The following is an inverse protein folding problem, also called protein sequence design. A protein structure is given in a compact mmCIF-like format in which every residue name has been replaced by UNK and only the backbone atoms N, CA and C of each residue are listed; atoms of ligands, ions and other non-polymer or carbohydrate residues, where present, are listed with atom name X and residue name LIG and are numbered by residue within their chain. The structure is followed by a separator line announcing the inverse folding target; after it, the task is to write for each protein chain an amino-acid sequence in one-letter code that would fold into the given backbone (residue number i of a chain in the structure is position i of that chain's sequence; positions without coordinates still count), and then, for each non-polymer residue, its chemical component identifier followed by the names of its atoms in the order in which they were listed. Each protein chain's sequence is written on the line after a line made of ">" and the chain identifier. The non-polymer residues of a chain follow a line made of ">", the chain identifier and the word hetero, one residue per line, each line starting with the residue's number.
data_IF_106161667851
#
_entry.id   IF_106161667851
#
_cell.length_a   1.000
_cell.length_b   1.000
_cell.length_c   1.000
_cell.angle_alpha   90.00
_cell.angle_beta   90.00
_cell.angle_gamma   90.00
#
_symmetry.space_group_name_H-M   'P 1'
#
loop_
_entity.id
_entity.type
_entity.pdbx_description
1 polymer ?
#
# COMPACT_ATOMS: atom_id res chain seq x y z
N UNK A 1 18.15 -0.36 -4.68
CA UNK A 1 19.43 -0.18 -3.42
C UNK A 1 18.38 -1.40 -2.79
N UNK A 2 20.29 -1.74 -2.10
CA UNK A 2 19.90 -2.81 -1.07
C UNK A 2 19.48 -2.74 0.40
N UNK A 3 18.37 -3.65 0.90
CA UNK A 3 17.74 -3.26 1.89
C UNK A 3 18.63 -2.81 2.88
N UNK A 4 19.89 -3.35 3.41
CA UNK A 4 21.15 -3.57 4.27
C UNK A 4 21.82 -2.25 3.99
N UNK A 5 21.78 -1.86 3.09
CA UNK A 5 22.75 -1.37 2.26
C UNK A 5 23.30 0.19 2.71
N UNK A 6 22.29 0.89 3.61
CA UNK A 6 22.17 2.21 4.33
C UNK A 6 22.85 1.81 6.04
N UNK A 7 22.20 0.54 6.15
CA UNK A 7 22.84 0.33 7.89
C UNK A 7 24.70 -0.14 7.39
N UNK A 8 24.94 -1.15 6.71
CA UNK A 8 26.42 -1.42 6.07
C UNK A 8 27.11 -0.19 6.00
N UNK A 9 26.30 1.05 5.84
CA UNK A 9 27.48 1.95 5.08
C UNK A 9 27.51 2.68 6.84
N UNK A 10 26.67 2.91 7.52
CA UNK A 10 26.70 3.34 8.93
C UNK A 10 27.83 2.75 9.72
N UNK A 11 27.65 1.33 9.62
CA UNK A 11 28.35 0.17 10.47
C UNK A 11 29.76 0.76 9.42
N UNK A 12 30.21 1.05 8.26
CA UNK A 12 31.07 0.86 7.86
C UNK A 12 32.32 2.16 8.05
N UNK A 13 30.99 3.15 8.28
CA UNK A 13 31.61 4.78 8.75
C UNK A 13 31.69 4.63 10.13
N UNK A 14 30.98 4.14 10.89
CA UNK A 14 31.94 4.01 12.07
C UNK A 14 32.89 2.88 12.93
N UNK A 15 32.81 1.71 11.78
CA UNK A 15 34.03 0.88 12.14
C UNK A 15 35.37 1.75 11.67
N UNK A 16 35.55 2.45 10.52
CA UNK A 16 37.01 2.96 10.18
C UNK A 16 37.31 3.66 11.81
N UNK A 17 36.46 4.17 12.36
CA UNK A 17 37.24 4.87 13.34
C UNK A 17 37.80 3.73 14.67
N UNK A 18 37.38 2.55 14.54
CA UNK A 18 38.00 2.06 15.45
C UNK A 18 39.28 1.64 15.15
N UNK A 19 40.04 1.34 16.72
CA UNK A 19 41.62 1.10 16.37
C UNK A 19 41.82 -0.15 15.93
N UNK A 20 42.98 -0.70 14.96
CA UNK A 20 43.07 -1.84 14.62
C UNK A 20 41.87 -2.89 13.98
N UNK A 21 41.17 -1.58 13.68
CA UNK A 21 39.55 -2.38 12.77
C UNK A 21 40.24 -2.61 11.07
N UNK A 22 40.27 -3.56 10.24
CA UNK A 22 40.70 -4.37 8.92
C UNK A 22 39.68 -4.10 7.82
N UNK A 23 38.50 -3.84 8.66
CA UNK A 23 36.99 -4.45 7.68
C UNK A 23 36.77 -3.63 6.79
N UNK A 24 36.33 -4.41 5.53
CA UNK A 24 35.74 -4.21 4.36
C UNK A 24 34.17 -4.32 4.58
N UNK A 25 33.55 -3.76 3.41
CA UNK A 25 32.15 -3.27 3.21
C UNK A 25 31.54 -4.74 3.12
N UNK A 26 31.80 -5.46 2.55
CA UNK A 26 31.73 -7.11 2.28
C UNK A 26 31.75 -7.82 2.87
N UNK A 27 32.93 -7.73 4.09
CA UNK A 27 32.51 -8.29 5.60
C UNK A 27 32.03 -8.09 6.56
N UNK A 28 31.51 -6.68 6.51
CA UNK A 28 30.33 -6.18 7.31
C UNK A 28 29.24 -6.82 6.79
N UNK A 29 28.57 -7.06 5.74
CA UNK A 29 27.28 -7.76 5.46
C UNK A 29 27.96 -8.96 5.59
N UNK A 30 29.00 -9.95 5.95
CA UNK A 30 29.36 -11.26 6.51
C UNK A 30 29.08 -11.09 7.72
N UNK A 31 29.11 -10.37 8.43
CA UNK A 31 29.06 -9.87 10.06
C UNK A 31 27.44 -9.74 10.48
N UNK A 32 26.98 -8.71 9.23
CA UNK A 32 25.36 -8.97 9.27
C UNK A 32 24.86 -10.28 9.26
N UNK A 33 24.75 -10.89 8.18
CA UNK A 33 24.44 -12.42 8.39
C UNK A 33 24.72 -13.10 9.32
N UNK A 34 25.81 -13.36 9.63
CA UNK A 34 26.49 -13.68 11.08
C UNK A 34 25.25 -13.61 12.55
N UNK A 35 25.44 -12.49 12.41
CA UNK A 35 24.70 -11.67 13.59
C UNK A 35 23.20 -12.16 13.74
N UNK A 36 22.22 -12.26 11.91
CA UNK A 36 21.18 -12.92 11.97
C UNK A 36 20.89 -14.36 11.39
N UNK A 37 21.91 -14.90 12.19
CA UNK A 37 22.00 -17.09 12.29
C UNK A 37 22.33 -17.23 10.93
N UNK A 38 22.77 -16.72 9.38
CA UNK A 38 23.30 -17.04 8.40
C UNK A 38 24.93 -17.24 8.25
N UNK A 39 25.41 -18.39 7.64
CA UNK A 39 27.01 -18.48 7.43
C UNK A 39 27.47 -17.57 6.62
N UNK A 40 26.61 -16.58 5.71
CA UNK A 40 26.94 -15.67 4.75
C UNK A 40 25.98 -15.30 4.04
N UNK A 41 26.38 -14.06 3.54
CA UNK A 41 25.56 -12.88 2.64
C UNK A 41 24.81 -13.18 1.54
N UNK A 42 25.58 -14.22 0.67
CA UNK A 42 24.64 -15.22 0.13
C UNK A 42 23.10 -15.72 0.28
N UNK A 43 23.46 -16.44 1.52
CA UNK A 43 22.29 -17.04 2.36
C UNK A 43 21.29 -16.19 3.08
N UNK A 44 21.71 -15.36 3.57
CA UNK A 44 21.03 -14.25 3.81
C UNK A 44 19.90 -13.40 2.89
N UNK A 45 20.77 -13.62 1.87
CA UNK A 45 19.56 -12.89 0.97
C UNK A 45 18.13 -13.80 0.05
N UNK A 46 18.42 -15.12 0.71
CA UNK A 46 17.31 -16.10 0.47
C UNK A 46 16.70 -16.33 1.21
N UNK A 47 16.57 -15.35 2.45
CA UNK A 47 15.91 -15.64 3.79
C UNK A 47 15.08 -14.85 3.86
N UNK A 48 14.16 -14.98 4.51
CA UNK A 48 12.92 -13.85 5.55
C UNK A 48 13.64 -12.95 6.29
N UNK A 49 13.94 -11.70 6.12
CA UNK A 49 14.79 -10.98 7.20
C UNK A 49 14.13 -10.36 8.36
N UNK A 50 12.82 -10.36 8.04
CA UNK A 50 11.89 -10.17 9.37
C UNK A 50 11.79 -11.12 10.84
N UNK A 51 11.96 -12.29 9.79
CA UNK A 51 11.70 -13.68 10.87
C UNK A 51 13.15 -13.70 11.44
N UNK A 52 14.32 -13.65 11.00
CA UNK A 52 15.75 -13.50 11.38
C UNK A 52 15.81 -12.34 12.32
N UNK A 53 15.51 -11.31 11.98
CA UNK A 53 15.26 -10.11 13.17
C UNK A 53 14.81 -10.09 14.42
N UNK A 54 13.54 -10.82 14.27
CA UNK A 54 13.04 -11.28 15.11
C UNK A 54 13.65 -12.60 16.26
N UNK A 55 14.16 -13.47 15.70
CA UNK A 55 14.54 -14.15 16.25
C UNK A 55 15.95 -13.65 17.12
N UNK A 56 16.96 -13.17 15.73
CA UNK A 56 17.99 -12.26 16.66
C UNK A 56 17.48 -11.18 18.11
N UNK A 57 16.26 -10.64 18.00
CA UNK A 57 15.89 -9.91 19.26
C UNK A 57 15.32 -10.55 20.18
N UNK A 58 15.12 -12.41 20.02
CA UNK A 58 14.29 -13.09 21.02
C UNK A 58 16.05 -13.61 21.96
N UNK A 59 16.90 -13.46 20.50
CA UNK A 59 18.37 -14.23 21.24
C UNK A 59 19.66 -13.58 20.68
N UNK A 60 19.55 -12.31 22.04
CA UNK A 60 20.64 -10.58 21.30
C UNK A 60 21.93 -11.47 21.64
N UNK A 61 21.64 -12.61 22.78
CA UNK A 61 23.20 -12.60 23.28
C UNK A 61 24.11 -13.47 22.29
N UNK A 62 22.99 -14.84 21.93
CA UNK A 62 22.90 -15.64 20.82
C UNK A 62 23.57 -14.98 19.34
N UNK A 63 23.20 -14.03 19.17
CA UNK A 63 23.34 -13.05 18.03
C UNK A 63 24.44 -12.26 18.06
N UNK A 64 25.00 -11.80 18.86
CA UNK A 64 26.42 -10.58 19.42
C UNK A 64 27.19 -11.82 19.24
N UNK A 65 27.56 -12.95 20.15
CA UNK A 65 28.16 -14.07 19.71
C UNK A 65 28.45 -14.80 18.41
N UNK A 66 27.74 -14.81 17.93
CA UNK A 66 27.79 -15.37 16.43
C UNK A 66 28.35 -14.33 15.85
N UNK A 67 28.03 -13.14 16.00
CA UNK A 67 28.69 -11.65 14.77
C UNK A 67 30.19 -11.79 15.27
N UNK A 68 30.55 -12.01 16.69
CA UNK A 68 31.91 -11.75 17.45
C UNK A 68 32.70 -12.88 16.67
N UNK A 69 31.80 -14.20 17.14
CA UNK A 69 33.08 -15.44 16.18
C UNK A 69 33.30 -15.32 14.84
N UNK A 70 32.51 -14.89 14.20
CA UNK A 70 32.78 -14.45 12.91
C UNK A 70 33.62 -13.31 12.22
N UNK A 71 33.65 -12.46 12.95
CA UNK A 71 35.18 -11.29 13.08
C UNK A 71 36.10 -11.30 13.65
N UNK A 72 36.16 -12.20 14.39
CA UNK A 72 37.25 -12.93 14.68
C UNK A 72 38.04 -14.32 13.68
N UNK A 73 37.24 -15.05 12.95
CA UNK A 73 37.04 -15.51 11.57
C UNK A 73 37.87 -14.61 10.61
N UNK A 74 37.20 -13.26 10.49
CA UNK A 74 37.73 -12.62 9.22
C UNK A 74 39.14 -11.68 9.92
N UNK A 75 39.62 -12.52 10.75
CA UNK A 75 41.19 -11.56 11.58
C UNK A 75 41.20 -10.46 11.96
N UNK A 76 39.74 -10.00 12.90
CA UNK A 76 39.79 -8.95 13.89
C UNK A 76 40.34 -9.63 15.47
N UNK A 77 40.96 -8.43 15.41
CA UNK A 77 40.90 -9.01 17.52
C UNK A 77 39.78 -8.61 17.87
N UNK A 78 40.30 -9.62 19.25
CA UNK A 78 39.33 -9.68 19.94
C UNK A 78 38.34 -8.53 20.49
N UNK A 79 39.01 -7.53 20.76
CA UNK A 79 38.70 -5.95 21.35
C UNK A 79 38.17 -5.43 19.69
N UNK A 80 38.30 -5.47 18.73
CA UNK A 80 37.60 -4.69 17.46
C UNK A 80 36.52 -5.75 17.17
N UNK A 81 36.84 -7.19 17.43
CA UNK A 81 35.07 -8.06 16.97
C UNK A 81 34.35 -7.83 18.34
N UNK A 82 34.44 -7.33 19.70
CA UNK A 82 33.07 -7.34 20.17
C UNK A 82 33.02 -5.69 19.70
N UNK A 83 33.40 -4.73 19.37
CA UNK A 83 33.04 -2.98 19.08
C UNK A 83 32.48 -3.96 17.71
N UNK A 84 32.45 -4.07 16.93
CA UNK A 84 31.96 -4.37 15.66
C UNK A 84 31.00 -5.27 15.81
N UNK A 85 30.37 -5.93 16.51
CA UNK A 85 28.98 -6.50 17.20
C UNK A 85 28.62 -5.74 17.85
N UNK A 86 28.87 -4.90 18.64
CA UNK A 86 28.27 -3.74 19.34
C UNK A 86 27.63 -2.91 18.18
N UNK A 87 28.27 -2.04 16.99
CA UNK A 87 28.04 -1.45 16.51
C UNK A 87 26.98 -1.87 15.75
N UNK A 88 26.86 -3.13 15.20
CA UNK A 88 26.00 -3.79 13.95
C UNK A 88 24.93 -4.33 15.45
N UNK A 89 24.71 -4.68 16.39
CA UNK A 89 23.36 -4.81 17.14
C UNK A 89 22.92 -3.21 17.23
N UNK A 90 23.52 -2.45 17.65
CA UNK A 90 22.61 -0.81 17.89
C UNK A 90 22.50 -0.31 16.72
N UNK A 91 23.09 -0.70 16.01
CA UNK A 91 22.72 -0.25 14.05
C UNK A 91 21.12 -1.62 13.49
N UNK A 92 21.14 -2.33 14.21
CA UNK A 92 19.57 -3.31 13.37
C UNK A 92 19.18 -2.98 14.94
N UNK A 93 19.31 -2.84 15.82
CA UNK A 93 18.36 -2.50 16.96
C UNK A 93 17.15 -1.19 16.06
N UNK A 94 17.26 -0.48 15.62
CA UNK A 94 16.44 0.40 14.92
C UNK A 94 15.60 -0.12 13.82
N UNK A 95 16.28 -1.36 12.94
CA UNK A 95 15.40 -2.49 11.89
C UNK A 95 14.49 -2.97 13.01
N UNK A 96 14.90 -3.59 13.76
CA UNK A 96 13.79 -4.52 14.36
C UNK A 96 12.67 -3.72 14.82
N UNK A 97 12.93 -2.43 15.12
CA UNK A 97 12.09 -1.50 15.84
C UNK A 97 10.44 -1.68 14.75
N UNK A 98 11.23 -0.91 13.29
CA UNK A 98 10.64 -0.65 11.88
C UNK A 98 9.90 -2.18 11.11
N UNK A 99 9.88 -3.15 12.23
CA UNK A 99 9.46 -4.65 11.20
C UNK A 99 8.37 -4.41 10.25
N UNK A 100 6.99 -3.64 11.22
CA UNK A 100 5.98 -3.91 11.11
C UNK A 100 5.78 -3.08 9.46
N UNK A 101 6.88 -1.74 9.08
CA UNK A 101 6.73 -0.73 8.08
C UNK A 101 7.49 -1.35 6.83
N UNK A 102 8.75 -2.49 7.38
CA UNK A 102 9.04 -3.32 6.62
C UNK A 102 8.09 -4.30 5.97
N UNK A 103 7.51 -4.99 6.68
CA UNK A 103 6.60 -6.17 5.67
C UNK A 103 5.45 -5.34 4.83
N UNK A 104 4.86 -4.13 5.26
CA UNK A 104 4.04 -2.95 4.66
C UNK A 104 4.42 -2.81 3.33
N UNK A 105 5.75 -2.71 3.52
CA UNK A 105 6.75 -1.91 2.08
C UNK A 105 6.68 -3.28 1.56
N UNK A 106 7.01 -4.22 1.72
CA UNK A 106 7.14 -5.76 1.21
C UNK A 106 5.89 -5.88 0.04
N UNK A 107 4.35 -5.81 1.17
CA UNK A 107 2.97 -6.22 0.47
C UNK A 107 2.65 -5.59 -0.32
N UNK A 108 2.99 -4.22 -0.28
CA UNK A 108 2.70 -2.89 -1.13
C UNK A 108 3.40 -3.23 -2.40
N UNK A 109 4.70 -3.27 -2.72
CA UNK A 109 5.59 -3.90 -3.00
C UNK A 109 5.27 -4.97 -3.69
N UNK A 110 4.16 -6.37 -3.59
CA UNK A 110 4.25 -6.95 -4.24
C UNK A 110 2.54 -6.95 -4.83
N UNK A 111 1.47 -6.12 -4.07
CA UNK A 111 0.26 -5.73 -4.63
C UNK A 111 0.85 -4.87 -6.50
N UNK A 112 1.59 -3.93 -5.63
CA UNK A 112 1.83 -3.04 -7.08
C UNK A 112 2.55 -3.99 -7.87
N UNK A 113 3.58 -4.79 -8.31
CA UNK A 113 4.02 -5.40 -8.88
C UNK A 113 3.15 -6.79 -9.75
N UNK A 114 1.99 -7.18 -8.63
CA UNK A 114 0.78 -8.13 -9.27
C UNK A 114 0.02 -7.27 -10.33
N UNK A 115 -0.13 -6.26 -10.14
CA UNK A 115 -1.38 -5.12 -10.78
C UNK A 115 -0.71 -5.18 -12.55
N UNK A 116 0.56 -4.51 -11.89
CA UNK A 116 1.98 -4.27 -13.21
C UNK A 116 1.61 -5.27 -14.24
N UNK A 117 1.73 -6.29 -13.78
CA UNK A 117 1.51 -7.77 -14.84
C UNK A 117 0.40 -8.38 -15.41
N UNK A 118 -0.99 -7.55 -14.62
CA UNK A 118 -2.54 -7.75 -15.22
C UNK A 118 -2.48 -7.09 -16.36
N UNK A 119 -2.33 -5.57 -15.78
CA UNK A 119 -2.57 -4.00 -17.17
C UNK A 119 -2.02 -4.69 -18.45
N UNK A 120 -2.03 -5.57 -19.21
CA UNK A 120 -1.58 -5.79 -20.37
C UNK A 120 -3.77 -5.62 -20.85
N UNK A 121 -3.66 -4.01 -21.11
CA UNK A 121 -4.66 -4.15 -22.20
C UNK A 121 -4.03 -4.74 -23.40
N UNK A 122 -4.67 -5.12 -24.04
CA UNK A 122 -4.72 -5.59 -25.23
C UNK A 122 -6.08 -5.79 -25.81
N UNK A 123 -6.78 -4.27 -25.37
CA UNK A 123 -8.15 -4.17 -25.99
C UNK A 123 -8.19 -4.21 -27.82
N UNK A 124 -7.21 -4.76 -28.51
CA UNK A 124 -7.08 -4.48 -29.66
C UNK A 124 -7.26 -5.63 -30.72
N UNK A 125 -7.83 -7.13 -30.26
CA UNK A 125 -8.32 -7.88 -31.31
C UNK A 125 -9.30 -8.67 -30.87
N UNK A 126 -10.19 -8.60 -31.37
CA UNK A 126 -11.50 -9.42 -31.66
C UNK A 126 -11.44 -10.71 -32.19
N UNK A 127 -10.77 -11.76 -31.18
CA UNK A 127 -11.23 -13.21 -32.25
C UNK A 127 -11.64 -13.86 -30.92
N UNK A 128 -12.30 -14.40 -30.60
CA UNK A 128 -12.98 -15.13 -30.08
C UNK A 128 -12.86 -16.66 -29.73
N UNK A 129 -11.87 -17.10 -29.42
CA UNK A 129 -11.27 -18.59 -29.20
C UNK A 129 -9.94 -18.49 -29.27
N UNK A 130 -9.76 -17.96 -27.32
CA UNK A 130 -8.61 -18.17 -26.51
C UNK A 130 -8.80 -17.83 -25.17
N UNK A 131 -9.60 -18.94 -24.43
CA UNK A 131 -9.31 -18.35 -23.01
C UNK A 131 -7.91 -18.18 -22.53
N UNK A 132 -7.06 -17.08 -22.35
CA UNK A 132 -6.07 -17.10 -21.79
C UNK A 132 -6.16 -17.58 -20.69
N UNK A 133 -5.67 -18.95 -20.67
CA UNK A 133 -5.32 -20.08 -19.44
C UNK A 133 -3.98 -19.52 -19.03
N UNK A 134 -3.59 -18.09 -18.77
CA UNK A 134 -1.57 -18.17 -18.65
C UNK A 134 -1.44 -17.93 -17.11
N UNK A 135 -2.27 -18.65 -16.59
CA UNK A 135 -2.11 -18.99 -14.58
C UNK A 135 -1.80 -20.29 -14.65
N UNK A 136 -1.97 -21.27 -15.89
CA UNK A 136 -1.49 -22.40 -15.61
C UNK A 136 -0.07 -22.91 -15.08
N UNK A 137 1.06 -21.90 -15.45
CA UNK A 137 2.36 -21.40 -15.78
C UNK A 137 3.75 -21.15 -14.53
N UNK A 138 3.86 -21.21 -13.76
CA UNK A 138 4.63 -21.05 -12.69
C UNK A 138 4.20 -20.27 -11.44
N UNK A 139 3.60 -20.91 -10.54
CA UNK A 139 3.15 -19.86 -9.13
C UNK A 139 4.52 -19.10 -8.81
N UNK A 140 4.78 -17.87 -8.83
CA UNK A 140 5.83 -16.94 -8.78
C UNK A 140 5.75 -16.70 -7.07
N UNK A 141 6.45 -18.42 -6.32
CA UNK A 141 5.96 -17.94 -5.14
C UNK A 141 6.55 -17.06 -4.02
N UNK A 142 7.75 -16.32 -4.96
CA UNK A 142 8.64 -15.62 -4.47
C UNK A 142 9.03 -14.20 -5.56
N UNK A 143 9.31 -13.15 -4.82
CA UNK A 143 10.26 -12.29 -5.69
C UNK A 143 11.07 -11.37 -4.75
N UNK A 144 11.75 -10.24 -5.81
CA UNK A 144 13.28 -9.86 -5.35
C UNK A 144 12.55 -8.49 -4.81
N UNK A 145 12.83 -8.07 -3.57
CA UNK A 145 12.75 -6.64 -3.05
C UNK A 145 14.02 -5.99 -2.30
N UNK A 146 14.53 -4.98 -3.26
CA UNK A 146 15.81 -4.57 -2.76
C UNK A 146 17.45 -5.51 -2.43
N UNK A 147 16.71 -6.42 -3.54
CA UNK A 147 18.15 -7.15 -3.63
C UNK A 147 18.27 -8.50 -2.13
N UNK A 148 17.14 -9.08 -1.99
CA UNK A 148 16.46 -9.99 -1.25
C UNK A 148 15.37 -10.79 -1.95
N UNK A 149 15.05 -12.08 -1.88
CA UNK A 149 14.05 -12.78 -2.41
C UNK A 149 13.42 -12.96 -0.94
N UNK A 150 12.10 -12.46 -1.49
CA UNK A 150 10.80 -12.53 -0.46
C UNK A 150 9.98 -13.79 -0.65
N UNK A 151 9.61 -14.69 0.08
CA UNK A 151 8.72 -15.73 -0.07
C UNK A 151 7.33 -15.29 0.41
N UNK A 152 6.13 -15.13 -0.59
CA UNK A 152 4.79 -14.61 -0.67
C UNK A 152 4.07 -15.48 0.67
N UNK A 153 4.00 -16.55 1.14
CA UNK A 153 3.07 -16.92 1.72
C UNK A 153 3.60 -16.60 3.42
N UNK A 154 5.00 -16.81 3.41
CA UNK A 154 5.47 -16.20 4.62
C UNK A 154 5.73 -14.41 5.06
N UNK A 155 5.72 -13.81 3.89
CA UNK A 155 5.11 -12.73 3.66
C UNK A 155 3.81 -12.03 4.17
N UNK A 156 2.98 -12.57 3.74
CA UNK A 156 1.26 -12.45 3.97
C UNK A 156 1.09 -13.11 5.87
N UNK A 157 1.18 -14.31 6.00
CA UNK A 157 1.49 -14.62 7.32
C UNK A 157 2.28 -13.87 8.34
N UNK A 158 3.43 -12.96 8.22
CA UNK A 158 3.90 -11.78 8.70
C UNK A 158 2.70 -10.68 8.74
N UNK A 159 2.38 -10.42 7.62
CA UNK A 159 1.50 -8.87 7.62
C UNK A 159 0.15 -9.37 8.49
N UNK A 160 -0.33 -10.84 8.64
CA UNK A 160 -1.52 -11.12 9.18
C UNK A 160 -0.94 -10.76 11.15
N UNK A 161 0.02 -11.47 10.88
CA UNK A 161 0.48 -11.25 12.84
C UNK A 161 0.84 -9.67 13.12
N UNK A 162 1.07 -9.04 11.86
CA UNK A 162 1.36 -7.20 12.24
C UNK A 162 -0.43 -6.66 12.29
N UNK A 163 -1.07 -7.00 11.30
CA UNK A 163 -2.39 -7.08 11.15
C UNK A 163 -2.93 -6.79 12.81
N UNK A 164 -3.03 -8.36 13.75
CA UNK A 164 -3.50 -8.86 14.50
C UNK A 164 -2.82 -7.96 15.99
N UNK A 165 -1.61 -7.64 15.95
CA UNK A 165 -1.31 -6.59 17.07
C UNK A 165 -1.74 -5.55 16.50
N UNK A 166 -2.33 -4.92 15.92
CA UNK A 166 -3.04 -3.51 15.89
C UNK A 166 -2.06 -2.60 14.48
N UNK A 167 -1.13 -3.71 13.67
CA UNK A 167 -0.29 -2.41 13.27
C UNK A 167 -2.23 -1.92 11.79
N UNK A 168 -2.01 -0.75 12.54
CA UNK A 168 -3.62 -0.33 10.87
C UNK A 168 -3.09 -0.01 9.41
N UNK A 169 -1.86 0.01 9.24
CA UNK A 169 -1.41 -0.20 7.73
C UNK A 169 -1.08 -1.54 7.51
N UNK A 170 -0.21 -2.70 8.35
CA UNK A 170 -1.20 -3.88 8.03
C UNK A 170 -2.15 -4.44 7.54
N UNK A 171 -3.39 -3.66 8.76
CA UNK A 171 -4.44 -4.14 8.42
C UNK A 171 -5.18 -3.71 7.19
N UNK A 172 -4.89 -2.85 6.37
CA UNK A 172 -4.84 -2.05 5.55
C UNK A 172 -4.49 -3.09 4.31
N UNK A 173 -3.26 -3.30 3.99
CA UNK A 173 -2.86 -4.15 3.22
C UNK A 173 -2.72 -5.65 3.51
N UNK A 174 -3.83 -6.06 4.86
CA UNK A 174 -4.35 -7.85 4.58
C UNK A 174 -5.66 -7.34 3.86
N UNK A 175 -6.30 -6.43 3.61
CA UNK A 175 -7.91 -6.05 3.64
C UNK A 175 -7.35 -6.43 1.63
N UNK A 176 -6.30 -5.76 1.48
CA UNK A 176 -5.91 -5.16 -0.35
C UNK A 176 -6.06 -6.67 -1.09
N UNK A 177 -4.85 -7.27 -0.26
CA UNK A 177 -4.08 -8.87 -0.49
C UNK A 177 -5.29 -9.43 -0.31
N UNK A 178 -6.12 -9.67 0.48
CA UNK A 178 -7.37 -10.83 0.30
C UNK A 178 -8.38 -10.26 -0.44
N UNK A 179 -8.42 -8.85 -1.26
CA UNK A 179 -9.04 -8.38 -1.65
C UNK A 179 -8.58 -8.97 -3.68
N UNK A 180 -7.05 -8.90 -3.67
CA UNK A 180 -6.57 -9.46 -4.61
C UNK A 180 -6.59 -11.14 -5.09
N UNK A 181 -6.18 -12.20 -3.98
CA UNK A 181 -6.88 -13.03 -3.80
C UNK A 181 -7.94 -13.39 -4.67
N UNK A 182 -9.07 -12.73 -3.70
CA UNK A 182 -10.61 -12.61 -4.73
C UNK A 182 -10.40 -12.64 -5.91
N UNK A 183 -9.94 -11.20 -6.30
CA UNK A 183 -10.18 -11.31 -7.60
C UNK A 183 -9.56 -12.10 -8.80
N UNK A 184 -8.76 -13.45 -8.49
CA UNK A 184 -8.01 -13.87 -8.97
C UNK A 184 -8.69 -14.99 -9.53
N UNK A 185 -9.74 -15.37 -8.93
CA UNK A 185 -10.77 -16.08 -9.11
C UNK A 185 -12.17 -15.90 -10.32
N UNK A 186 -12.12 -16.34 -11.27
CA UNK A 186 -13.02 -16.14 -12.33
C UNK A 186 -14.24 -17.04 -11.67
N UNK A 187 -15.67 -16.52 -11.42
CA UNK A 187 -16.30 -17.15 -10.46
C UNK A 187 -17.02 -17.64 -11.50
N UNK A 188 -17.31 -17.73 -13.00
CA UNK A 188 -17.41 -18.00 -14.50
C UNK A 188 -17.11 -19.40 -14.24
N UNK A 189 -18.27 -20.27 -14.18
CA UNK A 189 -18.10 -21.80 -14.40
C UNK A 189 -17.84 -22.35 -12.79
N UNK A 190 -18.24 -21.88 -11.34
CA UNK A 190 -18.06 -22.16 -10.41
C UNK A 190 -19.36 -23.08 -9.88
N UNK A 191 -19.42 -24.13 -9.05
CA UNK A 191 -20.45 -24.55 -8.43
C UNK A 191 -20.44 -25.82 -7.01
N UNK A 192 -21.12 -24.88 -6.06
CA UNK A 192 -21.09 -25.56 -4.72
C UNK A 192 -21.48 -27.05 -5.42
N UNK A 193 -23.11 -27.20 -5.53
CA UNK A 193 -23.47 -28.48 -5.81
C UNK A 193 -22.11 -29.55 -6.62
N UNK A 194 -21.40 -29.36 -7.51
CA UNK A 194 -20.45 -30.49 -7.85
C UNK A 194 -18.98 -30.51 -7.01
N UNK A 195 -18.99 -29.65 -6.11
CA UNK A 195 -17.75 -29.53 -5.05
C UNK A 195 -18.67 -31.15 -3.96
N UNK A 196 -19.45 -30.03 -3.22
CA UNK A 196 -20.05 -30.98 -2.20
C UNK A 196 -19.98 -32.78 -3.14
N UNK A 197 -20.56 -33.12 -4.54
CA UNK A 197 -20.73 -33.81 -4.85
C UNK A 197 -19.00 -34.87 -4.99
N UNK A 198 -18.06 -33.84 -5.42
CA UNK A 198 -16.91 -34.31 -5.81
C UNK A 198 -16.45 -34.92 -4.31
N UNK A 199 -16.43 -34.19 -3.22
CA UNK A 199 -16.17 -34.52 -1.80
C UNK A 199 -17.03 -36.07 -1.13
N UNK A 200 -18.02 -36.20 -1.83
CA UNK A 200 -18.49 -37.64 -1.62
C UNK A 200 -18.08 -38.59 -2.45
N UNK A 201 -17.15 -38.15 -3.63
CA UNK A 201 -16.58 -39.40 -4.27
C UNK A 201 -17.67 -39.84 -6.04
N UNK A 202 -18.87 -39.00 -5.50
CA UNK A 202 -19.41 -38.92 -7.29
C UNK A 202 -18.25 -39.12 -8.44
N UNK A 203 -18.91 -40.28 -9.05
CA UNK A 203 -18.22 -40.10 -10.92
C UNK A 203 -19.07 -38.45 -11.67
N UNK A 204 -18.02 -38.14 -12.08
CA UNK A 204 -18.57 -37.04 -12.61
C UNK A 204 -17.18 -36.48 -14.06
N UNK A 205 -18.94 -36.10 -14.72
CA UNK A 205 -17.94 -35.55 -15.91
C UNK A 205 -16.77 -34.58 -15.51
N UNK A 206 -16.03 -34.35 -17.54
CA UNK A 206 -14.98 -33.27 -17.43
C UNK A 206 -15.74 -31.65 -16.79
N UNK A 207 -16.59 -31.57 -17.18
CA UNK A 207 -17.42 -30.10 -16.96
C UNK A 207 -18.11 -30.04 -15.05
N UNK A 208 -18.35 -31.10 -14.89
CA UNK A 208 -18.70 -30.89 -13.63
C UNK A 208 -17.70 -30.93 -12.89
N UNK A 209 -16.41 -31.42 -12.83
CA UNK A 209 -15.25 -31.47 -11.94
C UNK A 209 -14.69 -30.68 -12.72
N UNK A 210 -14.55 -29.23 -13.41
CA UNK A 210 -14.14 -28.11 -13.80
C UNK A 210 -14.63 -27.22 -13.02
N UNK A 211 -15.96 -27.01 -12.92
CA UNK A 211 -16.78 -26.30 -11.81
C UNK A 211 -16.87 -26.81 -10.16
N UNK A 212 -16.44 -27.66 -9.92
CA UNK A 212 -16.22 -28.08 -8.68
C UNK A 212 -14.69 -27.89 -8.33
N UNK A 213 -13.67 -27.54 -9.56
CA UNK A 213 -12.73 -27.37 -9.08
C UNK A 213 -12.45 -26.27 -9.00
N UNK A 214 -13.25 -25.38 -10.35
CA UNK A 214 -13.17 -23.82 -9.58
C UNK A 214 -13.85 -23.37 -8.37
N UNK A 215 -14.69 -24.09 -7.78
CA UNK A 215 -15.65 -23.60 -6.74
C UNK A 215 -14.22 -23.74 -5.49
N UNK A 216 -13.76 -24.92 -5.28
CA UNK A 216 -12.76 -25.04 -4.36
C UNK A 216 -11.48 -24.33 -4.33
N UNK A 217 -11.30 -23.50 -5.20
CA UNK A 217 -10.40 -21.90 -5.22
C UNK A 217 -10.86 -21.31 -5.04
N UNK A 218 -12.27 -20.51 -5.44
CA UNK A 218 -12.64 -19.73 -4.44
C UNK A 218 -13.44 -19.64 -2.99
N UNK A 219 -13.67 -20.85 -2.74
CA UNK A 219 -14.25 -20.89 -1.42
C UNK A 219 -13.04 -20.76 -0.40
N UNK A 220 -11.86 -20.53 -0.31
CA UNK A 220 -11.21 -20.47 0.73
C UNK A 220 -10.80 -18.75 0.74
N UNK A 221 -10.19 -18.36 -0.51
CA UNK A 221 -9.99 -16.87 -0.73
C UNK A 221 -11.75 -16.21 -0.11
N UNK A 222 -12.95 -16.59 -0.28
CA UNK A 222 -14.20 -16.00 0.26
C UNK A 222 -14.24 -16.15 1.64
N UNK A 223 -14.00 -17.38 2.25
CA UNK A 223 -14.31 -17.52 3.72
C UNK A 223 -13.19 -16.71 4.81
N UNK A 224 -11.77 -16.46 3.57
CA UNK A 224 -11.14 -15.90 4.68
C UNK A 224 -11.07 -14.08 4.23
N UNK A 225 -11.90 -13.88 3.43
CA UNK A 225 -12.19 -12.05 3.00
C UNK A 225 -13.46 -11.95 4.10
N UNK A 226 -14.25 -13.30 3.85
CA UNK A 226 -15.66 -12.50 4.89
C UNK A 226 -15.60 -12.76 6.51
N UNK A 227 -14.40 -13.33 6.79
CA UNK A 227 -14.09 -13.66 8.09
C UNK A 227 -13.54 -12.23 8.63
N UNK A 228 -12.31 -11.65 7.70
CA UNK A 228 -11.60 -10.56 8.05
C UNK A 228 -12.85 -9.03 7.99
N UNK A 229 -13.79 -9.01 6.94
CA UNK A 229 -14.52 -7.95 6.95
C UNK A 229 -15.50 -8.09 8.18
N UNK A 230 -15.71 -8.90 8.44
CA UNK A 230 -16.98 -9.26 9.76
C UNK A 230 -15.78 -8.59 11.55
N UNK A 231 -15.21 -9.08 11.29
CA UNK A 231 -13.84 -8.75 12.31
C UNK A 231 -12.85 -7.27 12.40
N UNK A 232 -13.13 -6.73 11.36
CA UNK A 232 -12.69 -5.66 11.53
C UNK A 232 -13.43 -3.82 10.61
N UNK A 233 -13.64 -3.39 11.16
CA UNK A 233 -14.19 -2.00 11.12
C UNK A 233 -12.80 -1.00 10.66
N UNK A 234 -13.93 0.28 9.85
CA UNK A 234 -13.26 1.30 9.41
C UNK A 234 -12.02 2.21 10.07
N UNK A 235 -12.30 2.10 11.41
CA UNK A 235 -11.51 2.91 12.56
C UNK A 235 -10.15 1.92 12.34
N UNK A 236 -10.21 0.34 12.17
CA UNK A 236 -9.12 -0.35 12.28
C UNK A 236 -7.68 0.12 11.07
N UNK A 237 -8.30 0.35 9.82
CA UNK A 237 -7.76 0.56 8.79
C UNK A 237 -6.54 2.41 9.26
N UNK A 238 -5.53 2.48 8.26
CA UNK A 238 -4.81 3.75 8.70
C UNK A 238 -5.09 4.24 7.21
N UNK A 239 -5.60 5.73 7.19
CA UNK A 239 -5.72 6.25 6.72
C UNK A 239 -4.76 7.88 6.24
N UNK A 240 -4.79 8.71 5.46
CA UNK A 240 -3.94 9.27 5.25
C UNK A 240 -3.73 10.90 6.37
N UNK A 241 -4.29 10.92 6.89
CA UNK A 241 -4.60 11.70 7.94
C UNK A 241 -3.94 13.25 7.07
N UNK A 242 -4.64 13.59 6.19
CA UNK A 242 -4.68 15.18 5.83
C UNK A 242 -5.46 16.02 6.36
N UNK A 243 -6.05 16.12 7.67
CA UNK A 243 -6.59 17.48 8.20
C UNK A 243 -5.01 17.71 8.80
N UNK A 244 -4.59 16.57 9.16
CA UNK A 244 -3.20 16.95 10.60
C UNK A 244 -2.28 17.73 10.08
N UNK A 245 -1.78 17.07 8.74
CA UNK A 245 -0.98 18.20 7.54
C UNK A 245 -1.22 19.08 7.55
N UNK A 246 -2.67 19.40 7.34
CA UNK A 246 -2.71 21.12 7.52
C UNK A 246 -2.69 21.72 8.67
N UNK A 247 -2.59 21.67 9.82
CA UNK A 247 -2.04 21.95 11.13
C UNK A 247 -0.67 22.04 11.23
N UNK A 248 -0.23 20.79 10.92
CA UNK A 248 1.21 20.29 11.47
C UNK A 248 2.18 21.06 10.22
N UNK A 249 1.77 20.52 9.61
CA UNK A 249 2.63 21.07 7.98
C UNK A 249 4.48 20.06 7.97
N UNK A 250 3.85 18.84 8.24
CA UNK A 250 4.53 17.97 8.87
C UNK A 250 4.91 16.83 7.44
N UNK A 251 5.89 17.61 6.24
CA UNK A 251 5.56 16.07 5.52
C UNK A 251 6.60 15.07 5.57
N UNK A 252 7.03 14.77 6.77
CA UNK A 252 7.89 13.59 6.81
C UNK A 252 6.45 12.31 7.20
N UNK A 253 5.76 12.77 7.35
CA UNK A 253 4.46 11.46 7.74
C UNK A 253 3.99 10.72 6.35
N UNK A 254 4.53 11.88 5.20
CA UNK A 254 3.77 11.12 3.34
C UNK A 254 5.25 10.05 3.44
N UNK A 255 6.52 10.73 3.75
CA UNK A 255 7.47 9.67 3.34
C UNK A 255 7.24 8.48 3.99
N UNK A 256 6.98 8.14 5.32
CA UNK A 256 6.86 7.07 6.03
C UNK A 256 5.29 6.07 5.90
N UNK A 257 4.28 6.96 4.97
CA UNK A 257 3.36 6.54 5.45
C UNK A 257 2.74 5.70 4.15
N UNK A 258 2.03 4.53 3.76
CA UNK A 258 1.72 3.67 2.54
C UNK A 258 0.70 4.25 2.04
N UNK A 259 0.21 5.46 2.75
CA UNK A 259 -1.40 5.71 2.47
C UNK A 259 -1.11 6.62 1.18
N UNK A 260 -0.42 7.29 1.38
CA UNK A 260 -0.15 8.36 0.29
C UNK A 260 0.68 7.78 -1.26
N UNK A 261 0.74 6.44 -1.13
CA UNK A 261 1.48 5.44 -2.02
C UNK A 261 -0.04 4.64 -2.80
N UNK A 262 -1.08 4.59 -2.30
CA UNK A 262 -2.41 4.21 -2.53
C UNK A 262 -2.37 5.17 -3.53
N UNK A 263 -3.92 4.66 -4.45
CA UNK A 263 -4.54 5.76 -5.12
C UNK A 263 -5.84 5.95 -4.21
N UNK A 264 -6.19 7.37 -4.58
CA UNK A 264 -6.67 7.75 -3.30
C UNK A 264 -8.24 7.60 -3.87
N UNK A 265 -8.49 7.78 -4.90
CA UNK A 265 -9.97 7.40 -5.01
C UNK A 265 -10.40 6.31 -5.41
N UNK A 266 -9.27 5.18 -5.37
CA UNK A 266 -9.69 3.49 -5.42
C UNK A 266 -10.09 3.40 -4.14
N UNK A 267 -9.62 3.89 -3.44
CA UNK A 267 -9.21 3.74 -2.29
C UNK A 267 -10.80 3.65 -1.65
N UNK A 268 -10.82 5.31 -1.17
CA UNK A 268 -12.36 5.26 -0.69
C UNK A 268 -13.23 5.26 -1.56
N UNK A 269 -13.33 4.30 -3.06
CA UNK A 269 -14.31 3.46 -3.67
C UNK A 269 -14.84 2.10 -2.77
N UNK A 270 -13.39 1.28 -2.87
CA UNK A 270 -13.12 0.22 -1.86
C UNK A 270 -13.85 0.45 -0.72
N UNK A 271 -13.26 1.30 0.10
CA UNK A 271 -13.74 1.23 1.42
C UNK A 271 -15.22 1.72 1.26
N UNK A 272 -15.57 2.20 0.83
CA UNK A 272 -17.18 2.68 0.73
C UNK A 272 -18.02 1.47 0.23
N UNK A 273 -17.51 0.81 -1.02
CA UNK A 273 -18.21 -0.63 -0.89
C UNK A 273 -18.73 -1.58 0.25
N UNK A 274 -17.48 -1.81 1.39
CA UNK A 274 -17.56 -2.79 1.94
C UNK A 274 -17.93 -2.01 3.45
N UNK A 275 -18.04 -0.72 3.88
CA UNK A 275 -17.70 0.14 4.95
C UNK A 275 -18.78 1.19 4.87
N UNK A 276 -19.42 1.39 3.64
CA UNK A 276 -20.25 2.62 3.18
C UNK A 276 -21.68 3.20 4.03
N UNK A 277 -22.79 2.21 4.28
CA UNK A 277 -23.69 1.92 4.49
C UNK A 277 -23.91 2.38 5.85
N UNK A 278 -22.49 2.21 7.06
CA UNK A 278 -22.90 2.62 8.64
C UNK A 278 -22.84 3.74 9.36
N UNK A 279 -23.18 4.74 8.28
CA UNK A 279 -22.99 6.30 8.89
C UNK A 279 -23.93 7.20 9.36
N UNK A 280 -24.45 6.99 10.43
CA UNK A 280 -25.42 7.85 11.19
C UNK A 280 -24.12 9.39 12.07
N UNK A 281 -22.95 9.76 11.92
CA UNK A 281 -22.02 10.16 12.62
C UNK A 281 -20.76 11.19 12.03
N UNK A 282 -20.53 12.10 12.23
CA UNK A 282 -19.58 12.52 12.00
C UNK A 282 -17.95 11.80 11.77
N UNK A 283 -17.65 11.35 13.26
CA UNK A 283 -16.51 10.68 13.54
C UNK A 283 -16.42 9.58 12.85
N UNK A 284 -17.50 8.84 11.95
CA UNK A 284 -17.25 7.74 11.46
C UNK A 284 -17.11 8.13 9.93
N UNK A 285 -17.03 9.04 9.54
CA UNK A 285 -17.05 9.45 7.87
C UNK A 285 -15.66 9.67 7.79
N UNK A 286 -14.84 10.35 9.10
CA UNK A 286 -13.32 10.85 8.87
C UNK A 286 -12.61 10.03 7.82
N UNK A 287 -12.46 8.68 8.43
CA UNK A 287 -11.34 8.13 7.10
C UNK A 287 -11.98 8.47 5.72
N UNK A 288 -13.07 7.94 5.18
CA UNK A 288 -13.41 8.43 3.90
C UNK A 288 -13.03 9.96 3.80
N UNK A 289 -13.88 10.87 4.67
CA UNK A 289 -13.06 12.16 3.95
C UNK A 289 -11.14 12.18 3.57
N UNK A 290 -10.91 11.74 4.72
CA UNK A 290 -9.51 11.54 4.34
C UNK A 290 -8.87 11.17 2.99
N UNK A 291 -9.48 10.03 3.03
CA UNK A 291 -9.08 9.26 1.26
C UNK A 291 -9.81 10.04 -0.21
N UNK A 292 -10.89 11.06 0.21
CA UNK A 292 -11.34 11.74 -0.59
C UNK A 292 -10.60 13.25 -0.70
N UNK A 293 -9.90 13.32 0.50
CA UNK A 293 -9.17 14.62 0.27
C UNK A 293 -7.59 14.59 -0.21
N UNK A 294 -6.95 13.46 0.19
CA UNK A 294 -6.09 12.47 -0.86
C UNK A 294 -6.49 12.45 -2.35
N UNK A 295 -7.45 11.96 -2.39
CA UNK A 295 -8.20 11.40 -4.40
C UNK A 295 -7.99 13.09 -4.80
N UNK A 296 -8.30 13.85 -4.48
CA UNK A 296 -8.95 15.42 -4.61
C UNK A 296 -7.13 15.89 -4.79
N UNK A 297 -5.86 15.76 -3.88
CA UNK A 297 -4.88 16.30 -3.95
C UNK A 297 -3.95 15.52 -4.82
N UNK A 298 -3.96 14.12 -5.35
CA UNK A 298 -3.99 13.16 -6.36
C UNK A 298 -3.80 14.01 -7.62
N UNK A 299 -5.15 13.90 -7.88
CA UNK A 299 -5.84 13.73 -9.42
C UNK A 299 -7.13 14.81 -8.82
N UNK A 300 -6.66 16.14 -9.25
CA UNK A 300 -7.39 17.47 -9.12
C UNK A 300 -8.37 17.45 -10.53
N UNK A 301 -9.87 16.90 -9.37
CA UNK A 301 -10.70 17.38 -10.21
C UNK A 301 -12.01 18.05 -10.45
N UNK A 302 -12.92 18.73 -10.99
CA UNK A 302 -14.11 19.40 -10.38
C UNK A 302 -15.24 18.64 -9.81
N UNK A 303 -15.25 17.44 -10.12
CA UNK A 303 -16.11 16.69 -9.09
C UNK A 303 -16.13 16.26 -7.61
N UNK A 304 -14.61 15.97 -7.30
CA UNK A 304 -14.12 15.77 -6.44
C UNK A 304 -13.80 17.46 -5.18
N UNK A 305 -13.55 17.87 -6.00
CA UNK A 305 -12.94 19.36 -5.58
C UNK A 305 -14.68 19.89 -4.61
N UNK A 306 -15.76 20.09 -5.77
CA UNK A 306 -16.67 20.42 -5.07
C UNK A 306 -17.47 19.66 -4.52
N UNK A 307 -17.37 18.60 -4.12
CA UNK A 307 -18.02 17.32 -3.07
C UNK A 307 -17.12 18.31 -2.08
N UNK A 308 -15.95 18.35 -1.40
CA UNK A 308 -15.31 18.40 -0.57
C UNK A 308 -15.62 19.82 -0.17
N UNK A 309 -16.08 21.33 -1.13
CA UNK A 309 -16.32 22.14 -0.48
C UNK A 309 -18.09 22.02 0.09
N UNK A 310 -18.79 21.29 -0.92
CA UNK A 310 -20.50 21.51 -0.32
C UNK A 310 -20.45 20.27 0.95
N UNK A 311 -19.43 19.00 1.04
CA UNK A 311 -19.81 18.43 2.27
C UNK A 311 -18.52 19.46 3.54
N UNK A 312 -18.07 20.39 3.26
CA UNK A 312 -17.54 21.08 4.32
C UNK A 312 -18.31 21.93 5.30
N UNK A 313 -18.31 22.32 6.39
CA UNK A 313 -18.99 23.38 7.07
C UNK A 313 -18.33 24.58 7.49
N UNK A 314 -16.21 24.49 7.20
CA UNK A 314 -15.95 25.07 7.50
C UNK A 314 -15.17 26.27 5.97
N UNK A 315 -15.89 27.56 6.23
CA UNK A 315 -15.41 28.32 4.97
C UNK A 315 -13.86 28.24 4.93
N UNK A 316 -12.94 28.18 5.92
CA UNK A 316 -11.85 28.56 5.52
C UNK A 316 -10.88 26.79 4.47
N UNK A 317 -11.64 25.97 4.99
CA UNK A 317 -11.17 25.41 4.29
C UNK A 317 -12.01 24.76 3.00
N UNK A 318 -13.29 25.63 2.73
CA UNK A 318 -14.08 25.43 1.59
C UNK A 318 -13.13 26.68 0.51
N UNK A 319 -12.61 27.57 0.89
CA UNK A 319 -12.06 28.42 0.64
C UNK A 319 -11.00 28.02 0.04
N UNK A 320 -10.12 27.20 1.00
CA UNK A 320 -8.79 26.67 0.33
C UNK A 320 -8.89 25.62 -0.69
N UNK A 321 -9.61 24.89 -0.63
CA UNK A 321 -9.99 23.76 -1.62
C UNK A 321 -10.25 24.67 -2.96
N UNK A 322 -10.85 25.94 -3.18
CA UNK A 322 -11.90 26.54 -4.01
C UNK A 322 -10.31 27.11 -4.53
N UNK A 323 -9.58 27.91 -3.61
CA UNK A 323 -8.18 28.17 -4.37
C UNK A 323 -7.69 27.12 -4.97
N UNK A 324 -7.13 26.20 -4.38
CA UNK A 324 -6.61 25.09 -5.15
C UNK A 324 -6.63 24.42 -6.05
N UNK A 325 -8.27 24.50 -6.49
CA UNK A 325 -8.81 24.48 -7.69
C UNK A 325 -8.21 25.17 -8.77
N UNK A 326 -8.49 26.28 -8.22
CA UNK A 326 -8.05 27.45 -9.17
C UNK A 326 -6.61 27.41 -9.55
N UNK A 327 -5.13 26.91 -8.83
CA UNK A 327 -4.07 27.03 -9.15
C UNK A 327 -3.94 25.51 -10.24
N UNK A 328 -4.89 24.36 -9.65
CA UNK A 328 -4.66 23.29 -10.62
C UNK A 328 -5.72 24.02 -12.04
N UNK A 329 -6.01 25.34 -12.40
CA UNK A 329 -6.77 25.72 -13.61
C UNK A 329 -8.37 25.43 -13.63
N UNK A 330 -8.77 24.76 -12.38
CA UNK A 330 -10.32 24.53 -12.15
C UNK A 330 -11.26 25.96 -11.57
N UNK A 331 -12.15 26.02 -11.84
CA UNK A 331 -12.86 27.11 -11.73
C UNK A 331 -14.19 26.68 -11.18
N UNK A 332 -14.61 26.43 -10.05
CA UNK A 332 -15.35 25.84 -9.18
C UNK A 332 -16.79 26.54 -9.25
N UNK A 333 -15.89 28.11 -8.99
CA UNK A 333 -17.03 28.81 -8.72
C UNK A 333 -17.82 29.11 -9.85
N UNK A 334 -17.95 29.24 -11.24
CA UNK A 334 -18.37 29.46 -12.72
C UNK A 334 -19.32 28.52 -12.80
N UNK A 335 -20.27 28.37 -13.54
CA UNK A 335 -20.96 27.57 -13.92
C UNK A 335 -20.31 27.03 -15.43
N UNK A 336 -19.97 25.48 -15.71
CA UNK A 336 -19.90 24.85 -16.53
C UNK A 336 -20.61 23.37 -17.15
N UNK A 337 -21.70 24.09 -18.13
CA UNK A 337 -22.59 23.62 -18.51
C UNK A 337 -22.73 23.02 -20.26
N UNK A 338 -22.87 21.76 -20.61
CA UNK A 338 -22.33 20.87 -21.98
C UNK A 338 -23.53 20.88 -22.28
N UNK A 339 -23.61 20.63 -23.51
CA UNK A 339 -24.89 19.84 -24.12
C UNK A 339 -24.62 18.18 -24.02
N UNK A 340 -25.29 17.62 -23.77
CA UNK A 340 -25.10 16.10 -23.75
C UNK A 340 -26.43 15.26 -24.87
N UNK A 341 -26.36 14.15 -24.78
CA UNK A 341 -26.90 13.43 -25.40
C UNK A 341 -28.37 12.75 -23.61
N UNK A 342 -29.29 12.96 -24.48
CA UNK A 342 -30.31 12.80 -22.99
C UNK A 342 -30.37 10.86 -22.72
N UNK A 343 -30.59 10.39 -23.88
CA UNK A 343 -30.33 8.61 -23.48
C UNK A 343 -29.19 7.91 -23.35
N UNK A 344 -27.92 8.73 -23.74
CA UNK A 344 -26.51 8.27 -23.58
C UNK A 344 -25.94 8.95 -22.31
N UNK A 345 -26.28 9.66 -22.48
CA UNK A 345 -25.29 10.60 -21.39
C UNK A 345 -24.23 11.06 -22.18
N UNK A 346 -23.62 11.38 -23.09
CA UNK A 346 -22.40 11.34 -23.65
C UNK A 346 -22.96 12.48 -24.18
N UNK A 347 -21.45 13.40 -24.43
CA UNK A 347 -21.26 14.88 -25.00
C UNK A 347 -21.63 14.81 -25.98
N UNK A 348 -22.87 15.78 -26.33
CA UNK A 348 -23.72 15.68 -27.81
C UNK A 348 -23.15 15.94 -29.17
N UNK A 349 -23.02 15.47 -29.84
CA UNK A 349 -21.76 15.67 -31.13
C UNK A 349 -23.27 15.69 -32.38
N UNK A 350 -24.04 16.64 -32.01
CA UNK A 350 -25.19 16.65 -33.88
C UNK A 350 -25.53 15.96 -34.19
N UNK A 351 -25.41 14.53 -34.25
CA UNK A 351 -25.89 13.29 -34.75
C UNK A 351 -26.79 12.82 -34.53
N UNK A 352 -27.58 12.28 -33.01
CA UNK A 352 -28.74 11.70 -32.83
C UNK A 352 -29.36 12.23 -31.57
N UNK A 353 -29.80 11.76 -31.33
CA UNK A 353 -31.05 11.87 -29.74
C UNK A 353 -31.19 13.39 -29.57
N UNK A 354 -32.25 12.78 -28.52
CA UNK A 354 -32.38 14.22 -27.71
C UNK A 354 -31.63 15.06 -27.12
N UNK A 355 -31.05 16.20 -26.74
CA UNK A 355 -30.47 17.26 -26.15
C UNK A 355 -30.97 17.63 -24.90
N UNK A 356 -30.04 17.45 -23.74
CA UNK A 356 -30.12 18.10 -22.66
C UNK A 356 -29.14 18.75 -22.21
N UNK A 357 -28.98 19.15 -21.14
CA UNK A 357 -27.89 19.90 -19.85
C UNK A 357 -27.20 19.19 -19.05
N UNK A 358 -25.85 18.80 -19.62
CA UNK A 358 -24.89 17.99 -18.63
C UNK A 358 -23.78 19.41 -18.14
N UNK A 359 -22.85 19.09 -17.20
CA UNK A 359 -22.13 19.50 -16.41
C UNK A 359 -22.33 19.74 -15.14
N UNK A 360 -21.83 21.25 -14.64
CA UNK A 360 -21.85 21.71 -13.31
C UNK A 360 -22.21 22.82 -13.14
N UNK A 361 -23.19 23.17 -12.30
CA UNK A 361 -22.99 24.39 -11.14
C UNK A 361 -21.79 25.32 -10.73
N UNK A 362 -21.84 26.49 -10.65
CA UNK A 362 -20.82 27.10 -9.92
C UNK A 362 -21.40 27.38 -8.43
N UNK A 363 -20.07 27.10 -7.45
CA UNK A 363 -20.20 26.97 -6.06
C UNK A 363 -20.32 28.28 -6.00
N UNK A 364 -21.47 28.33 -5.25
CA UNK A 364 -21.23 29.77 -3.93
C UNK A 364 -20.26 29.45 -2.52
N UNK A 365 -19.39 29.86 -2.83
CA UNK A 365 -18.56 30.72 -1.79
C UNK A 365 -19.07 31.11 -0.05
N UNK A 366 -19.17 30.79 0.70
CA UNK A 366 -19.68 32.21 2.00
C UNK A 366 -18.65 32.75 2.23
N UNK A 367 -19.06 33.67 2.62
CA UNK A 367 -18.40 35.26 3.35
C UNK A 367 -17.11 34.81 4.13
N UNK A 368 -15.91 35.20 3.82
CA UNK A 368 -14.80 34.94 4.41
C UNK A 368 -14.34 36.12 5.23
N UNK A 369 -13.82 36.20 6.47
CA UNK A 369 -13.51 37.03 7.60
C UNK A 369 -12.05 37.30 6.47
N UNK A 370 -11.26 38.65 6.46
CA UNK A 370 -10.11 39.14 6.44
C UNK A 370 -9.50 38.36 6.42
N UNK A 371 -9.58 38.70 7.68
CA UNK A 371 -8.12 38.23 8.87
C UNK A 371 -8.23 36.43 8.49
N UNK A 372 -9.07 35.79 7.92
CA UNK A 372 -8.90 34.73 7.50
C UNK A 372 -8.23 34.30 6.22
N UNK A 373 -7.83 35.62 5.16
CA UNK A 373 -7.61 34.94 4.04
C UNK A 373 -5.75 34.86 4.18
N UNK A 374 -5.12 34.75 4.60
CA UNK A 374 -3.69 34.25 5.02
C UNK A 374 -3.73 33.28 5.51
N UNK A 375 -4.58 32.80 6.12
CA UNK A 375 -4.73 30.96 6.48
C UNK A 375 -5.30 30.27 5.26
N UNK A 376 -6.20 30.84 4.31
CA UNK A 376 -6.71 29.86 3.33
C UNK A 376 -5.63 30.35 2.61
N UNK A 377 -4.86 30.82 2.07
CA UNK A 377 -3.50 30.97 1.32
C UNK A 377 -2.37 29.80 1.95
N UNK A 378 -2.35 29.83 3.42
CA UNK A 378 -1.57 28.95 3.73
C UNK A 378 -2.13 27.43 3.34
N UNK A 379 -2.96 26.69 3.93
CA UNK A 379 -3.67 25.57 3.71
C UNK A 379 -3.51 25.32 2.21
N UNK A 380 -3.84 26.30 0.67
CA UNK A 380 -3.59 26.04 -0.23
C UNK A 380 -2.40 25.47 -0.67
N UNK A 381 -1.01 26.57 -0.29
CA UNK A 381 0.44 26.30 -0.74
C UNK A 381 0.69 24.62 0.21
N UNK A 382 0.08 24.32 1.34
CA UNK A 382 -0.07 22.87 1.66
C UNK A 382 -0.41 22.01 1.16
N UNK A 383 -1.58 21.73 0.72
CA UNK A 383 -2.31 21.25 -0.96
C UNK A 383 -1.05 20.84 -1.59
N UNK A 384 -0.97 22.03 -2.42
CA UNK A 384 -0.01 22.14 -3.73
C UNK A 384 1.26 21.46 -3.25
N UNK A 385 1.62 21.39 -2.29
CA UNK A 385 2.97 20.78 -1.74
C UNK A 385 2.77 19.14 -1.65
N UNK A 386 1.72 19.35 -0.97
CA UNK A 386 1.35 17.40 -1.22
C UNK A 386 1.19 16.74 -2.33
N UNK A 387 0.13 17.86 -3.40
CA UNK A 387 -0.11 17.18 -4.29
C UNK A 387 0.96 16.90 -5.45
N UNK A 388 2.46 17.78 -5.33
CA UNK A 388 3.64 18.03 -5.93
C UNK A 388 4.41 16.81 -4.90
N UNK A 389 4.19 16.57 -4.11
CA UNK A 389 4.98 15.10 -3.58
C UNK A 389 4.54 13.83 -4.07
N UNK A 390 2.90 13.89 -4.37
CA UNK A 390 2.05 12.59 -4.58
C UNK A 390 2.29 12.15 -6.07
N UNK A 391 2.45 13.40 -6.78
CA UNK A 391 3.02 13.26 -8.67
C UNK A 391 4.33 12.61 -9.00
N UNK A 392 5.17 12.99 -8.01
CA UNK A 392 6.57 12.96 -7.95
C UNK A 392 6.50 11.44 -7.66
N UNK A 393 5.46 10.34 -7.28
CA UNK A 393 5.97 9.00 -7.03
C UNK A 393 4.73 8.06 -7.62
N UNK A 394 4.33 8.36 -8.64
CA UNK A 394 3.61 8.11 -9.87
C UNK A 394 4.92 8.26 -11.18
#
# INVERSE_FOLDING_TARGET
>A
MNMLSTYTYNVSSRAKKLPECTISRAQILELIAAYLGKKTYAALKTSSITNLLEQANKEPLIAFERCKLKAIHLNQTETASTQLANLIRDELASLIGMQSSLINQQALHYLTYVDSLTNYDDFDSRDSSESSSRFENESVNKFSYNGFEIDIKNLFTELQQSSIKGDKQSTLLEFLWLLDDLSSVTGDESSQHWYEQSLKGQTMGDTQKKWADNYAKQIKPTQLFERFISQVTISDFAFPFIDELFETNDFDSIENSICYLLDGEEMFHLLNQYWGEDYDSDVKKQPFNQWLKLSALQQPNRSLISELIENSRDPIEQHAWALFAKENKIDVTQDDHYAINMDTGEQWDEDYGPIGVGGYSGIRLPQLAPKNESKVYEISQIMLQISQKCQNRT
#
